data_IF_063486877618
#
_entry.id   IF_063486877618
#
_cell.length_a   1.000
_cell.length_b   1.000
_cell.length_c   1.000
_cell.angle_alpha   90.00
_cell.angle_beta   90.00
_cell.angle_gamma   90.00
#
_symmetry.space_group_name_H-M   'P 1'
#
loop_
_entity.id
_entity.type
_entity.pdbx_description
1 polymer ?
#
# COMPACT_ATOMS: atom_id res chain seq x y z
N UNK A 1 -19.44 57.79 -7.12
CA UNK A 1 -18.68 56.83 -6.69
C UNK A 1 -18.95 55.91 -8.05
N UNK A 2 -17.69 55.74 -8.82
CA UNK A 2 -17.83 54.32 -9.84
C UNK A 2 -17.67 53.51 -9.29
N UNK A 3 -18.28 52.19 -8.99
CA UNK A 3 -17.96 51.03 -8.98
C UNK A 3 -16.59 50.41 -9.83
N UNK A 4 -15.51 49.87 -9.52
CA UNK A 4 -14.35 49.06 -10.50
C UNK A 4 -15.01 47.78 -10.03
N UNK A 5 -14.32 46.93 -11.27
CA UNK A 5 -14.91 45.69 -11.07
C UNK A 5 -13.56 44.83 -10.24
N UNK A 6 -13.79 44.16 -8.71
CA UNK A 6 -12.99 43.61 -8.17
C UNK A 6 -12.66 41.74 -8.39
N UNK A 7 -13.60 41.38 -8.89
CA UNK A 7 -13.08 39.82 -9.25
C UNK A 7 -12.15 39.21 -10.11
N UNK A 8 -11.53 40.46 -10.51
CA UNK A 8 -10.00 39.72 -11.26
C UNK A 8 -10.06 38.92 -12.26
N UNK A 9 -11.16 38.48 -12.69
CA UNK A 9 -11.51 37.04 -13.37
C UNK A 9 -11.08 37.85 -15.47
N UNK A 10 -10.08 37.25 -15.73
CA UNK A 10 -9.61 37.84 -17.17
C UNK A 10 -9.48 36.37 -18.04
N UNK A 11 -9.00 35.91 -19.04
CA UNK A 11 -9.29 35.12 -19.60
C UNK A 11 -7.82 34.53 -19.39
N UNK A 12 -6.38 35.51 -18.75
CA UNK A 12 -5.56 35.21 -18.49
C UNK A 12 -5.10 34.39 -16.81
N UNK A 13 -6.49 34.70 -15.97
CA UNK A 13 -6.47 34.13 -14.34
C UNK A 13 -6.36 33.07 -14.28
N UNK A 14 -6.26 31.90 -15.21
CA UNK A 14 -6.23 30.54 -14.77
C UNK A 14 -4.71 30.26 -14.65
N UNK A 15 -3.76 31.09 -15.46
CA UNK A 15 -2.38 30.82 -15.24
C UNK A 15 -1.28 31.42 -13.97
N UNK A 16 -2.31 32.02 -13.00
CA UNK A 16 -1.84 32.45 -11.71
C UNK A 16 -2.16 31.66 -10.52
N UNK A 17 -2.72 30.42 -11.26
CA UNK A 17 -2.75 29.48 -9.79
C UNK A 17 -1.82 28.70 -9.87
N UNK A 18 -1.02 28.09 -9.13
CA UNK A 18 -0.03 26.98 -8.83
C UNK A 18 -0.63 25.59 -8.16
N UNK A 19 -0.91 24.27 -9.12
CA UNK A 19 -1.51 23.61 -8.41
C UNK A 19 -0.81 22.52 -7.86
N UNK A 20 -1.32 21.25 -6.59
CA UNK A 20 -0.69 20.65 -5.57
C UNK A 20 -0.40 19.46 -5.90
N UNK A 21 -1.21 19.34 -7.24
CA UNK A 21 -1.84 17.94 -7.91
C UNK A 21 -0.53 16.87 -7.96
N UNK A 22 1.03 17.15 -8.38
CA UNK A 22 2.02 16.75 -8.11
C UNK A 22 2.41 16.34 -6.94
N UNK A 23 2.33 16.74 -5.99
CA UNK A 23 3.18 16.28 -4.38
C UNK A 23 2.81 14.61 -4.11
N UNK A 24 1.56 14.25 -4.20
CA UNK A 24 1.14 12.49 -4.50
C UNK A 24 2.42 11.96 -4.99
N UNK A 25 2.09 12.18 -6.45
CA UNK A 25 3.85 11.85 -7.48
C UNK A 25 4.72 11.37 -7.13
N UNK A 26 5.49 12.94 -6.36
CA UNK A 26 6.89 13.67 -5.49
C UNK A 26 6.69 11.97 -4.36
N UNK A 27 5.82 12.25 -3.60
CA UNK A 27 5.84 11.83 -2.34
C UNK A 27 5.90 9.98 -2.50
N UNK A 28 5.06 9.32 -3.96
CA UNK A 28 4.86 8.45 -3.97
C UNK A 28 6.60 8.08 -4.46
N UNK A 29 7.36 8.70 -5.53
CA UNK A 29 8.80 8.40 -5.77
C UNK A 29 9.79 8.35 -4.40
N UNK A 30 9.22 9.04 -3.64
CA UNK A 30 10.37 9.07 -2.31
C UNK A 30 9.93 7.42 -1.08
N UNK A 31 8.54 7.14 -1.54
CA UNK A 31 8.47 5.88 -0.81
C UNK A 31 9.16 4.78 -1.78
N UNK A 32 9.07 4.69 -2.95
CA UNK A 32 9.56 3.74 -3.51
C UNK A 32 11.42 3.33 -3.64
N UNK A 33 11.62 5.06 -3.83
CA UNK A 33 13.19 4.59 -2.86
C UNK A 33 13.54 4.33 -1.92
N UNK A 34 12.75 4.44 -0.64
CA UNK A 34 13.20 3.90 0.70
C UNK A 34 13.31 2.62 0.77
N UNK A 35 12.00 1.43 -0.21
CA UNK A 35 11.47 0.53 -0.07
C UNK A 35 12.56 -0.22 -0.74
N UNK A 36 13.11 0.28 -2.29
CA UNK A 36 13.71 -0.06 -2.57
C UNK A 36 15.61 -0.43 -2.25
N UNK A 37 15.14 0.85 -1.51
CA UNK A 37 16.87 0.76 -0.76
C UNK A 37 17.03 -0.26 0.61
N UNK A 38 16.05 -0.44 1.38
CA UNK A 38 16.03 -1.39 2.71
C UNK A 38 15.48 -2.75 2.06
N UNK A 39 15.33 -3.16 0.82
CA UNK A 39 14.65 -4.74 -0.13
C UNK A 39 13.76 -4.77 0.48
N UNK A 40 12.55 -3.66 1.06
CA UNK A 40 11.26 -3.89 1.74
C UNK A 40 11.19 -4.21 2.81
N UNK A 41 12.26 -4.39 3.95
CA UNK A 41 12.41 -4.27 5.22
C UNK A 41 11.82 -3.20 6.24
N UNK A 42 11.94 -2.05 5.43
CA UNK A 42 11.44 -0.71 5.65
C UNK A 42 10.81 0.21 4.79
N UNK A 43 9.36 0.86 5.20
CA UNK A 43 9.03 1.48 3.60
C UNK A 43 8.43 2.40 4.25
N UNK A 44 8.31 3.22 3.29
CA UNK A 44 7.35 4.83 4.09
C UNK A 44 6.07 4.76 3.28
N UNK A 45 4.84 5.92 4.22
CA UNK A 45 3.69 5.90 3.40
C UNK A 45 3.55 7.12 3.67
N UNK A 46 2.98 7.80 2.55
CA UNK A 46 2.50 9.10 2.51
C UNK A 46 0.49 8.70 2.38
N UNK A 47 -0.51 9.66 3.35
CA UNK A 47 -1.75 9.55 3.46
C UNK A 47 -2.41 10.28 4.07
N UNK A 48 -4.08 10.50 4.07
CA UNK A 48 -4.80 11.14 4.68
C UNK A 48 -4.79 10.53 6.05
N UNK A 49 -4.70 11.63 7.11
CA UNK A 49 -4.67 11.52 8.32
C UNK A 49 -6.14 11.77 8.71
N UNK A 50 -6.73 10.63 9.51
CA UNK A 50 -7.60 10.85 10.52
C UNK A 50 -8.28 11.35 11.58
N UNK A 51 -9.14 11.88 11.97
CA UNK A 51 -9.53 12.82 13.19
C UNK A 51 -8.76 11.86 14.28
N UNK A 52 -8.99 10.25 14.51
CA UNK A 52 -8.48 10.21 16.05
C UNK A 52 -6.68 9.52 15.48
N UNK A 53 -5.88 10.69 14.54
CA UNK A 53 -4.87 10.28 14.30
C UNK A 53 -4.10 9.09 13.94
N UNK A 54 -5.18 7.94 13.37
CA UNK A 54 -4.44 7.00 12.44
C UNK A 54 -4.53 7.65 11.23
N UNK A 55 -3.61 7.13 10.24
CA UNK A 55 -3.63 7.24 9.07
C UNK A 55 -5.10 5.83 8.30
N UNK A 56 -5.44 6.66 7.03
CA UNK A 56 -5.87 5.26 6.58
C UNK A 56 -5.61 4.45 5.92
N UNK A 57 -5.85 2.99 6.37
CA UNK A 57 -5.39 1.74 5.90
C UNK A 57 -4.42 1.65 5.24
N UNK A 58 -3.87 2.13 5.13
CA UNK A 58 -1.83 2.51 3.16
C UNK A 58 -1.26 1.64 4.07
N UNK A 59 -0.75 1.53 5.00
CA UNK A 59 0.48 0.64 5.83
C UNK A 59 0.70 -0.94 5.40
N UNK A 60 -0.39 -1.27 5.24
CA UNK A 60 -0.24 -2.60 4.82
C UNK A 60 -0.80 -2.28 3.07
N UNK A 61 -1.35 -1.59 2.65
CA UNK A 61 -1.73 -1.76 0.74
C UNK A 61 -0.90 -1.04 0.19
N UNK A 62 0.49 0.10 0.77
CA UNK A 62 1.25 0.59 0.23
C UNK A 62 2.60 -0.42 -0.08
N UNK A 63 2.88 -1.20 0.74
CA UNK A 63 3.78 -2.67 0.79
C UNK A 63 3.47 -3.15 -1.07
N UNK A 64 1.98 -3.42 -1.00
CA UNK A 64 1.62 -3.53 -2.45
C UNK A 64 1.73 -3.40 -3.88
N UNK A 65 1.23 -2.07 -3.35
CA UNK A 65 0.90 -1.05 -4.95
C UNK A 65 2.47 -0.91 -5.49
N UNK A 66 3.37 -0.41 -4.81
CA UNK A 66 4.93 -0.10 -5.14
C UNK A 66 5.76 -1.53 -5.60
N UNK A 67 5.47 -2.56 -5.95
CA UNK A 67 5.63 -3.56 -6.80
C UNK A 67 5.11 -3.17 -8.26
N UNK A 68 3.99 -2.52 -8.56
CA UNK A 68 2.65 -2.52 -9.23
C UNK A 68 2.78 -1.73 -10.35
N UNK A 69 3.55 -0.66 -10.71
CA UNK A 69 3.17 0.93 -11.46
C UNK A 69 4.67 1.30 -12.40
N UNK A 70 4.61 0.66 -13.33
CA UNK A 70 5.01 1.47 -15.39
C UNK A 70 3.82 1.03 -16.00
N UNK A 71 3.05 1.91 -16.19
CA UNK A 71 2.15 1.87 -17.43
C UNK A 71 0.95 3.33 -17.31
N UNK A 72 0.81 4.02 -18.60
CA UNK A 72 0.31 5.42 -17.99
C UNK A 72 -0.81 5.28 -19.28
N UNK A 73 -2.28 6.09 -18.99
CA UNK A 73 -3.04 6.65 -20.31
C UNK A 73 -4.56 6.15 -19.80
N UNK A 74 -5.67 7.33 -19.89
CA UNK A 74 -5.93 8.42 -20.47
C UNK A 74 -6.68 8.77 -21.42
N UNK A 75 -8.31 8.88 -20.89
CA UNK A 75 -8.90 9.24 -21.79
C UNK A 75 -10.44 10.09 -21.43
N UNK A 76 -10.98 11.17 -21.88
CA UNK A 76 -11.77 12.18 -21.99
C UNK A 76 -12.95 12.08 -22.63
N UNK A 77 -14.54 12.72 -21.97
CA UNK A 77 -15.42 13.20 -22.84
C UNK A 77 -16.64 13.09 -21.95
N UNK A 78 -17.60 14.97 -21.40
CA UNK A 78 -18.05 15.65 -22.51
C UNK A 78 -19.53 15.68 -21.81
N UNK A 79 -20.11 16.89 -21.83
CA UNK A 79 -21.55 17.40 -21.14
C UNK A 79 -22.53 17.58 -21.79
N UNK A 80 -23.78 17.56 -20.59
CA UNK A 80 -24.83 17.76 -20.98
C UNK A 80 -25.29 18.55 -19.82
N UNK A 81 -26.85 19.76 -19.25
CA UNK A 81 -27.02 20.29 -18.55
C UNK A 81 -28.09 20.32 -17.79
N UNK A 82 -27.94 20.70 -16.70
CA UNK A 82 -29.31 21.01 -16.09
C UNK A 82 -29.74 21.49 -14.38
N UNK A 83 -29.86 22.65 -14.31
CA UNK A 83 -31.00 23.24 -13.59
C UNK A 83 -30.12 23.55 -12.13
N UNK A 84 -30.04 25.00 -11.72
CA UNK A 84 -29.65 25.14 -10.67
C UNK A 84 -30.50 24.45 -8.84
N UNK A 85 -31.20 23.57 -9.17
CA UNK A 85 -31.56 22.41 -7.86
C UNK A 85 -30.70 21.82 -7.98
N UNK A 86 -29.93 21.03 -8.70
CA UNK A 86 -28.64 20.00 -8.32
C UNK A 86 -27.46 20.66 -8.12
N UNK A 87 -27.18 22.04 -7.46
CA UNK A 87 -25.68 21.92 -7.32
C UNK A 87 -24.99 21.46 -6.23
N UNK A 88 -23.73 21.49 -6.63
CA UNK A 88 -22.60 20.28 -5.74
C UNK A 88 -22.00 21.93 -4.99
N UNK A 89 -21.82 21.63 -3.81
CA UNK A 89 -21.68 22.53 -2.74
C UNK A 89 -19.99 22.77 -3.65
N UNK A 90 -19.47 24.02 -3.93
CA UNK A 90 -18.05 23.80 -4.38
C UNK A 90 -17.06 24.02 -3.46
N UNK A 91 -17.57 24.24 -1.83
CA UNK A 91 -16.55 23.86 -0.78
C UNK A 91 -16.03 22.48 -0.82
N UNK A 92 -16.40 21.68 -1.37
CA UNK A 92 -15.81 20.04 -2.22
C UNK A 92 -14.83 20.38 -2.82
N UNK A 93 -14.74 21.44 -3.98
CA UNK A 93 -13.48 21.04 -4.71
C UNK A 93 -12.35 21.75 -4.13
N UNK A 94 -12.71 22.92 -2.70
CA UNK A 94 -11.32 23.18 -2.32
C UNK A 94 -11.44 22.42 -1.23
N UNK A 95 -11.12 21.50 -0.97
CA UNK A 95 -10.48 20.28 -0.11
C UNK A 95 -9.30 21.16 0.74
N UNK A 96 -9.68 20.95 2.06
CA UNK A 96 -8.16 20.75 3.27
C UNK A 96 -7.98 20.05 4.08
N UNK A 97 -7.14 19.27 4.17
CA UNK A 97 -6.52 17.57 4.07
C UNK A 97 -5.25 18.14 4.93
N UNK A 98 -5.49 17.02 5.91
CA UNK A 98 -4.10 16.97 6.28
C UNK A 98 -3.86 15.28 5.73
N UNK A 99 -2.44 15.38 5.63
CA UNK A 99 -1.65 14.09 5.20
C UNK A 99 -0.06 14.01 6.33
N UNK A 100 -0.07 12.61 6.39
CA UNK A 100 1.21 12.18 7.11
C UNK A 100 2.41 11.56 6.40
N UNK A 101 3.79 11.77 6.38
CA UNK A 101 4.55 11.05 6.02
C UNK A 101 5.20 10.46 6.99
N UNK A 102 5.29 8.91 6.76
CA UNK A 102 5.87 7.98 7.90
C UNK A 102 6.77 7.18 7.35
N UNK A 103 7.76 6.43 7.82
CA UNK A 103 8.40 5.89 7.91
C UNK A 103 8.29 4.85 8.70
N UNK A 104 8.03 3.33 8.41
CA UNK A 104 7.66 2.55 8.46
C UNK A 104 8.14 1.00 8.66
N UNK A 105 7.63 -0.33 9.71
CA UNK A 105 7.83 -1.63 9.20
C UNK A 105 6.92 -2.00 9.92
N UNK A 106 6.69 -3.92 10.01
CA UNK A 106 5.67 -4.48 10.27
C UNK A 106 5.11 -3.87 12.08
N UNK A 107 5.81 -3.61 12.65
CA UNK A 107 6.20 -3.63 13.97
C UNK A 107 6.04 -2.07 14.47
N UNK A 108 6.80 -1.16 13.73
CA UNK A 108 7.48 0.24 14.05
C UNK A 108 6.84 1.41 13.31
N UNK A 109 6.11 2.39 13.38
CA UNK A 109 6.30 3.59 13.10
C UNK A 109 6.38 4.66 13.63
N UNK A 110 7.27 5.61 12.93
CA UNK A 110 7.89 7.14 13.16
C UNK A 110 7.26 8.17 11.96
N UNK A 111 6.34 9.02 12.55
CA UNK A 111 6.06 9.70 11.70
C UNK A 111 7.03 11.50 11.30
N UNK A 112 7.14 11.76 10.31
CA UNK A 112 8.07 13.19 9.56
C UNK A 112 8.36 13.97 9.77
N UNK A 113 6.33 14.23 8.74
CA UNK A 113 5.69 15.54 9.10
C UNK A 113 4.74 15.27 8.58
N UNK A 114 3.77 16.42 8.67
CA UNK A 114 2.08 16.32 8.32
C UNK A 114 2.26 17.67 7.10
N UNK A 115 1.36 17.11 6.18
CA UNK A 115 0.81 18.31 4.80
C UNK A 115 -0.52 19.01 5.90
N UNK A 116 -1.08 19.88 5.51
CA UNK A 116 -2.07 20.70 5.52
C UNK A 116 -2.43 21.14 3.73
N UNK A 117 -2.90 20.13 3.07
CA UNK A 117 -2.80 20.16 1.80
C UNK A 117 -4.59 20.80 0.93
N UNK A 118 -4.03 21.81 -0.54
CA UNK A 118 -5.70 22.59 -0.19
C UNK A 118 -5.19 22.28 -1.83
N UNK A 119 -6.24 22.32 -2.64
CA UNK A 119 -5.94 22.36 -4.35
C UNK A 119 -4.83 23.08 -4.76
N UNK A 120 -4.51 24.48 -4.43
CA UNK A 120 -3.63 25.86 -5.07
C UNK A 120 -2.78 25.26 -3.72
N UNK A 121 -1.48 25.74 -3.96
CA UNK A 121 -0.45 26.57 -3.61
C UNK A 121 -0.87 27.84 -2.49
N UNK A 122 -0.52 28.44 -1.13
CA UNK A 122 0.52 27.68 -0.68
C UNK A 122 0.13 26.72 0.35
N UNK A 123 0.51 25.52 0.38
CA UNK A 123 0.30 24.39 1.54
C UNK A 123 1.26 24.66 3.08
N UNK A 124 0.89 24.28 4.28
CA UNK A 124 1.54 24.31 5.62
C UNK A 124 1.74 22.72 5.59
N UNK A 125 2.97 22.70 5.93
CA UNK A 125 4.13 21.65 6.57
C UNK A 125 4.24 21.50 8.17
N UNK A 126 4.57 20.81 8.75
CA UNK A 126 4.23 20.59 10.15
C UNK A 126 5.57 19.76 10.15
N UNK A 127 6.85 19.96 10.38
CA UNK A 127 7.59 18.85 10.90
C UNK A 127 7.70 18.50 12.12
N UNK A 128 8.36 17.17 11.94
CA UNK A 128 8.79 16.45 13.48
C UNK A 128 9.62 17.56 14.41
N UNK A 129 9.42 17.93 15.57
CA UNK A 129 10.57 18.98 16.27
C UNK A 129 11.73 18.47 16.38
N UNK A 130 12.34 17.20 16.40
CA UNK A 130 13.60 17.07 16.72
C UNK A 130 14.29 16.98 15.65
N UNK A 131 13.56 16.59 14.17
CA UNK A 131 13.77 16.99 12.62
C UNK A 131 14.20 18.63 12.74
N UNK A 132 13.24 19.15 13.31
CA UNK A 132 13.04 20.84 13.15
C UNK A 132 14.10 21.49 13.70
N UNK A 133 14.59 20.84 15.10
CA UNK A 133 15.95 21.63 15.72
C UNK A 133 16.98 21.35 15.15
N UNK A 134 16.92 20.45 14.23
CA UNK A 134 18.41 19.86 13.65
C UNK A 134 18.45 20.84 12.21
N UNK A 135 17.51 21.08 11.63
CA UNK A 135 17.25 21.49 10.12
C UNK A 135 16.71 22.90 10.12
N UNK A 136 15.79 23.54 10.98
CA UNK A 136 14.93 24.46 11.28
C UNK A 136 15.92 25.85 10.58
N UNK A 137 17.14 25.99 10.85
CA UNK A 137 17.54 27.53 10.21
C UNK A 137 17.89 26.85 8.44
N UNK A 138 17.65 25.95 7.84
CA UNK A 138 17.64 25.57 6.51
C UNK A 138 16.41 25.78 5.87
N UNK A 139 15.16 25.18 6.93
CA UNK A 139 14.23 25.43 6.38
C UNK A 139 12.88 26.97 6.68
N UNK A 140 14.15 27.68 7.74
CA UNK A 140 13.35 29.02 7.12
C UNK A 140 13.97 29.95 6.29
N UNK A 141 15.23 29.35 5.39
CA UNK A 141 15.59 30.17 4.28
C UNK A 141 14.90 29.57 3.31
N UNK A 142 14.03 28.14 3.35
CA UNK A 142 13.41 27.73 1.78
C UNK A 142 12.14 28.59 2.08
N UNK A 143 11.79 28.01 3.54
CA UNK A 143 9.75 28.61 3.71
C UNK A 143 9.72 29.12 4.48
N UNK A 144 8.57 29.91 4.39
CA UNK A 144 7.76 30.91 5.36
C UNK A 144 7.80 30.29 6.37
N UNK A 145 8.43 30.84 7.68
CA UNK A 145 8.09 30.12 9.01
C UNK A 145 6.39 31.01 9.59
N UNK A 146 5.65 29.77 10.33
CA UNK A 146 5.00 30.22 10.53
C UNK A 146 5.21 30.33 12.50
N UNK A 147 3.59 30.38 13.52
CA UNK A 147 4.08 31.27 14.80
C UNK A 147 5.10 29.88 15.64
N UNK A 148 4.32 28.46 15.16
CA UNK A 148 4.84 27.57 15.58
C UNK A 148 6.58 26.74 15.31
N UNK A 149 7.52 27.08 15.56
CA UNK A 149 9.06 27.03 14.92
C UNK A 149 8.83 25.79 14.36
N UNK A 150 7.79 24.38 14.32
CA UNK A 150 8.12 23.37 13.33
C UNK A 150 6.94 23.56 12.32
N UNK A 151 6.65 24.80 11.98
CA UNK A 151 5.32 24.75 11.02
C UNK A 151 6.01 25.55 10.07
N UNK A 152 5.78 25.52 9.20
CA UNK A 152 6.01 26.46 7.73
C UNK A 152 4.95 26.48 6.44
N UNK A 153 5.05 27.72 5.65
CA UNK A 153 4.39 28.05 4.42
C UNK A 153 5.00 27.42 3.16
N UNK A 154 4.37 26.24 2.42
CA UNK A 154 5.30 26.05 1.14
C UNK A 154 4.94 26.59 -0.03
N UNK A 155 5.11 27.69 -0.98
CA UNK A 155 4.73 28.55 -2.02
C UNK A 155 4.79 28.06 -3.30
N UNK A 156 5.54 26.60 -3.13
CA UNK A 156 5.31 25.93 -4.87
C UNK A 156 5.64 24.45 -4.47
N UNK A 157 6.08 23.89 -5.66
CA UNK A 157 6.37 22.42 -5.88
C UNK A 157 8.22 22.08 -5.56
N UNK A 158 8.95 23.46 -6.12
CA UNK A 158 10.42 23.48 -6.12
C UNK A 158 10.54 24.00 -4.50
N UNK A 159 9.95 24.61 -3.87
CA UNK A 159 10.30 24.74 -2.58
C UNK A 159 9.59 23.83 -1.46
N UNK A 160 8.73 22.67 -2.28
CA UNK A 160 8.53 21.78 -1.26
C UNK A 160 9.65 20.70 -1.51
N UNK A 161 9.92 20.02 -2.85
CA UNK A 161 11.29 19.59 -2.80
C UNK A 161 12.10 19.45 -1.86
N UNK A 162 12.94 20.91 -1.71
CA UNK A 162 14.17 21.03 -1.44
C UNK A 162 13.35 21.29 0.00
N UNK A 163 12.62 21.62 0.55
CA UNK A 163 12.05 21.11 2.49
C UNK A 163 12.10 19.68 2.05
N UNK A 164 11.63 19.01 1.91
CA UNK A 164 11.31 17.35 1.81
C UNK A 164 12.63 16.70 1.49
N UNK A 165 13.84 16.98 0.76
CA UNK A 165 15.08 16.94 0.67
C UNK A 165 15.72 17.19 2.08
N UNK A 166 15.58 18.39 2.61
CA UNK A 166 16.49 18.79 3.91
C UNK A 166 15.80 17.80 4.98
N UNK A 167 14.73 17.54 5.03
CA UNK A 167 13.65 16.55 5.97
C UNK A 167 14.10 14.72 5.80
N UNK A 168 14.31 14.38 4.69
CA UNK A 168 14.71 12.95 4.26
C UNK A 168 15.98 13.23 4.58
N UNK A 169 17.00 13.81 4.66
CA UNK A 169 18.73 13.60 4.43
C UNK A 169 18.99 14.27 6.19
N UNK A 170 18.11 14.53 7.15
CA UNK A 170 18.16 14.47 8.59
C UNK A 170 19.15 13.10 9.27
N UNK A 171 19.82 13.65 9.65
CA UNK A 171 20.42 12.94 10.75
C UNK A 171 19.61 11.85 11.78
N UNK A 172 18.93 12.33 12.26
CA UNK A 172 17.64 11.75 12.75
C UNK A 172 16.93 10.73 11.97
N UNK A 173 16.70 11.04 10.56
CA UNK A 173 15.60 10.49 10.03
C UNK A 173 17.19 8.86 10.01
N UNK A 174 18.03 9.18 9.20
CA UNK A 174 19.26 8.36 8.78
C UNK A 174 19.20 7.44 9.59
N UNK A 175 19.22 8.05 10.94
CA UNK A 175 19.99 7.39 12.88
C UNK A 175 18.51 6.14 12.60
N UNK A 176 16.96 6.75 12.61
CA UNK A 176 15.56 5.79 12.75
C UNK A 176 15.75 4.99 11.86
N UNK A 177 15.98 4.72 10.35
CA UNK A 177 15.71 3.81 9.19
C UNK A 177 17.16 2.98 10.02
N UNK A 178 18.30 3.54 10.18
CA UNK A 178 19.70 2.31 10.66
C UNK A 178 19.22 1.22 11.70
N UNK A 179 18.53 2.29 12.86
CA UNK A 179 17.91 1.52 14.07
C UNK A 179 16.96 0.25 14.03
N UNK A 180 15.99 1.27 12.63
CA UNK A 180 14.97 -0.27 12.05
C UNK A 180 16.01 -1.73 11.47
N UNK A 181 16.90 -1.16 10.56
CA UNK A 181 17.25 -2.23 10.04
C UNK A 181 18.16 -3.17 10.70
N UNK A 182 18.58 -2.49 11.97
CA UNK A 182 19.13 -3.36 13.05
C UNK A 182 18.11 -4.40 13.84
N UNK A 183 16.75 -4.31 14.53
CA UNK A 183 15.94 -4.45 14.92
C UNK A 183 15.39 -5.79 13.83
N UNK A 184 15.32 -5.02 12.79
CA UNK A 184 14.62 -6.06 11.53
C UNK A 184 15.83 -7.56 11.32
N UNK A 185 16.83 -7.13 11.43
CA UNK A 185 18.04 -8.15 11.34
C UNK A 185 17.97 -9.12 12.44
N UNK A 186 17.96 -8.45 13.32
CA UNK A 186 17.94 -9.26 14.92
C UNK A 186 16.73 -10.24 15.35
N UNK A 187 15.83 -9.34 14.69
CA UNK A 187 14.22 -10.88 15.17
C UNK A 187 14.56 -11.96 13.92
N UNK A 188 15.01 -11.68 12.62
CA UNK A 188 15.31 -12.48 11.58
C UNK A 188 16.39 -13.49 12.32
N UNK A 189 17.39 -13.14 12.80
CA UNK A 189 18.33 -13.79 13.32
C UNK A 189 18.20 -14.96 14.87
N UNK A 190 17.09 -14.20 15.34
CA UNK A 190 16.52 -14.87 16.80
C UNK A 190 15.20 -15.76 16.42
N UNK A 191 14.75 -16.04 15.18
CA UNK A 191 13.52 -16.36 14.27
C UNK A 191 14.06 -18.28 13.93
N UNK A 192 15.31 -18.54 14.61
CA UNK A 192 15.46 -20.04 13.99
C UNK A 192 14.66 -20.97 14.70
N UNK A 193 12.96 -20.41 15.14
CA UNK A 193 12.05 -21.26 14.57
C UNK A 193 11.29 -21.43 13.54
N UNK A 194 11.98 -22.74 12.78
CA UNK A 194 11.45 -21.96 11.40
C UNK A 194 10.26 -22.35 10.96
N UNK A 195 9.07 -21.71 10.18
CA UNK A 195 8.09 -22.36 10.31
C UNK A 195 7.65 -23.78 10.18
N UNK A 196 6.40 -23.87 10.59
CA UNK A 196 6.32 -25.36 10.82
C UNK A 196 5.14 -25.06 10.02
N UNK A 197 4.41 -24.39 9.13
CA UNK A 197 3.80 -24.16 7.81
C UNK A 197 4.33 -23.13 6.79
N UNK A 198 3.95 -23.41 5.91
CA UNK A 198 4.37 -22.42 5.11
C UNK A 198 3.26 -22.20 3.48
N UNK A 199 2.55 -21.31 3.17
CA UNK A 199 1.48 -21.31 1.90
C UNK A 199 2.83 -20.87 1.07
N UNK A 200 2.72 -21.47 -0.54
CA UNK A 200 3.32 -21.32 -1.85
C UNK A 200 2.15 -20.27 -2.29
N UNK A 201 2.04 -19.45 -2.63
CA UNK A 201 0.92 -18.76 -3.99
C UNK A 201 1.74 -18.28 -5.13
N UNK A 202 0.74 -18.26 -6.23
CA UNK A 202 1.47 -17.55 -6.92
C UNK A 202 1.66 -16.16 -7.67
N UNK A 203 0.51 -15.40 -6.54
CA UNK A 203 0.40 -14.27 -6.96
C UNK A 203 0.37 -13.30 -6.24
N UNK A 204 0.91 -12.23 -6.00
CA UNK A 204 0.64 -10.90 -5.03
C UNK A 204 -1.06 -10.66 -4.52
N UNK A 205 -2.05 -10.75 -5.11
CA UNK A 205 -3.52 -10.94 -5.02
C UNK A 205 -3.66 -12.40 -4.04
N UNK A 206 -3.00 -13.73 -3.95
CA UNK A 206 -3.54 -14.73 -3.54
C UNK A 206 -3.00 -14.56 -1.89
N UNK A 207 -1.25 -14.22 -2.00
CA UNK A 207 -1.16 -13.47 -0.25
C UNK A 207 -2.52 -12.51 0.41
N UNK A 208 -2.55 -11.50 -0.18
CA UNK A 208 -3.31 -11.00 0.47
C UNK A 208 -4.71 -11.87 0.92
N UNK A 209 -5.53 -12.23 -0.17
CA UNK A 209 -6.88 -13.34 0.66
C UNK A 209 -6.20 -14.25 1.29
N UNK A 210 -5.19 -15.18 1.30
CA UNK A 210 -4.88 -15.98 2.43
C UNK A 210 -4.23 -15.45 3.46
N UNK A 211 -3.60 -14.47 3.46
CA UNK A 211 -3.41 -13.62 4.86
C UNK A 211 -4.78 -13.17 5.40
N UNK A 212 -5.90 -12.29 4.74
CA UNK A 212 -7.19 -12.27 5.48
C UNK A 212 -7.55 -13.57 5.93
N UNK A 213 -7.87 -14.84 5.36
CA UNK A 213 -8.36 -15.81 5.81
C UNK A 213 -7.87 -16.48 6.85
N UNK A 214 -6.53 -16.08 7.36
CA UNK A 214 -5.66 -16.85 8.25
C UNK A 214 -6.02 -15.68 9.60
N UNK A 215 -6.43 -14.31 9.19
CA UNK A 215 -6.50 -13.57 10.24
C UNK A 215 -8.33 -13.49 10.52
N UNK A 216 -9.20 -13.84 9.88
CA UNK A 216 -10.22 -14.25 10.32
C UNK A 216 -10.15 -15.40 11.14
N UNK A 217 -9.38 -16.89 10.98
CA UNK A 217 -9.06 -17.49 11.49
C UNK A 217 -8.32 -17.69 13.13
N UNK A 218 -7.98 -16.02 13.07
CA UNK A 218 -6.69 -15.89 14.25
C UNK A 218 -5.68 -16.83 14.19
N UNK A 219 -5.23 -17.35 13.28
CA UNK A 219 -4.02 -18.04 12.73
C UNK A 219 -3.31 -17.37 12.09
N UNK A 220 -1.39 -17.39 12.04
CA UNK A 220 -0.58 -16.69 11.68
C UNK A 220 -0.26 -17.49 11.16
N UNK A 221 0.43 -17.49 9.72
CA UNK A 221 0.82 -18.25 8.44
C UNK A 221 2.03 -17.13 7.76
N UNK A 222 3.40 -18.25 6.85
CA UNK A 222 3.78 -17.62 6.59
C UNK A 222 3.51 -18.05 5.07
N UNK A 223 3.74 -16.81 4.75
CA UNK A 223 3.48 -17.35 2.75
C UNK A 223 4.51 -16.84 1.95
N UNK A 224 4.68 -17.08 0.66
CA UNK A 224 6.06 -17.06 -0.04
C UNK A 224 5.46 -17.21 -1.07
N UNK A 225 5.74 -15.53 -2.21
CA UNK A 225 4.69 -15.18 -3.22
C UNK A 225 5.71 -16.19 -4.12
N UNK A 226 5.26 -16.79 -5.29
CA UNK A 226 6.21 -17.09 -6.33
C UNK A 226 6.56 -16.08 -7.34
N UNK A 227 5.55 -15.15 -7.75
CA UNK A 227 5.53 -14.74 -9.08
C UNK A 227 4.96 -15.19 -10.28
N UNK A 228 4.23 -16.02 -10.03
CA UNK A 228 4.21 -16.86 -11.73
C UNK A 228 4.41 -17.86 -10.97
N UNK A 229 2.82 -19.04 -11.78
CA UNK A 229 2.83 -20.32 -11.43
C UNK A 229 4.08 -20.83 -11.80
N UNK A 230 5.12 -21.33 -13.18
CA UNK A 230 6.50 -21.66 -13.50
C UNK A 230 7.33 -21.11 -12.51
N UNK A 231 7.29 -20.43 -11.65
CA UNK A 231 8.42 -20.42 -10.41
C UNK A 231 7.89 -21.17 -9.04
N UNK A 232 6.85 -21.77 -8.74
CA UNK A 232 6.75 -21.80 -7.82
C UNK A 232 6.93 -23.33 -7.36
N UNK A 233 7.79 -24.19 -7.90
CA UNK A 233 8.73 -25.50 -7.77
C UNK A 233 9.86 -24.74 -7.41
N UNK A 234 10.47 -24.21 -7.98
CA UNK A 234 11.61 -23.49 -7.65
C UNK A 234 11.73 -22.64 -6.03
N UNK A 235 10.55 -22.22 -5.81
CA UNK A 235 9.97 -21.65 -4.51
C UNK A 235 10.17 -22.93 -3.10
N UNK A 236 9.34 -23.93 -3.85
CA UNK A 236 9.20 -25.28 -3.03
C UNK A 236 10.42 -25.68 -2.62
N UNK A 237 11.36 -25.90 -3.70
CA UNK A 237 12.87 -26.35 -3.58
C UNK A 237 13.29 -25.94 -2.55
N UNK A 238 13.71 -24.39 -2.56
CA UNK A 238 14.43 -23.39 -1.65
C UNK A 238 13.46 -23.19 -0.04
N UNK A 239 12.17 -23.32 -0.13
CA UNK A 239 11.15 -23.08 1.05
C UNK A 239 11.80 -25.02 2.13
N UNK A 240 11.59 -25.63 1.34
CA UNK A 240 12.21 -27.16 1.68
C UNK A 240 13.76 -27.38 2.12
N UNK A 241 14.46 -26.58 1.43
CA UNK A 241 16.03 -26.65 1.63
C UNK A 241 16.07 -26.34 3.09
N UNK A 242 15.77 -24.97 3.32
CA UNK A 242 15.72 -24.82 4.57
C UNK A 242 15.20 -24.58 6.03
N UNK A 243 13.84 -25.96 5.52
CA UNK A 243 13.51 -26.57 7.02
C UNK A 243 12.73 -27.70 6.07
N UNK A 244 13.07 -29.07 6.55
CA UNK A 244 12.51 -30.76 6.25
C UNK A 244 11.19 -30.78 6.89
N UNK A 245 11.07 -29.87 8.24
CA UNK A 245 9.77 -30.57 8.77
C UNK A 245 8.26 -29.71 8.78
N UNK A 246 8.57 -28.11 7.85
CA UNK A 246 7.67 -27.42 7.40
C UNK A 246 6.37 -27.98 6.50
N UNK A 247 5.30 -28.08 7.07
CA UNK A 247 4.00 -28.66 6.02
C UNK A 247 4.21 -27.59 5.19
N UNK A 248 4.24 -27.75 3.83
CA UNK A 248 3.93 -26.63 2.93
C UNK A 248 2.53 -27.11 1.95
N UNK A 249 1.60 -25.91 2.08
CA UNK A 249 0.69 -25.78 1.18
C UNK A 249 0.93 -24.60 -0.05
N UNK A 250 0.46 -25.40 -1.34
CA UNK A 250 0.93 -24.76 -2.97
C UNK A 250 -0.59 -24.42 -2.83
N UNK A 251 -0.57 -23.12 -3.31
CA UNK A 251 -2.08 -22.88 -4.20
C UNK A 251 -1.74 -21.79 -5.00
N UNK A 252 -2.86 -22.37 -6.44
CA UNK A 252 -2.70 -22.09 -7.78
C UNK A 252 -3.87 -22.05 -8.00
N UNK A 253 -3.91 -20.94 -8.69
CA UNK A 253 -4.74 -20.50 -9.76
C UNK A 253 -5.07 -21.26 -11.08
N UNK A 254 -6.03 -21.83 -11.56
CA UNK A 254 -6.04 -22.46 -12.79
C UNK A 254 -6.03 -22.12 -14.03
N UNK A 255 -6.44 -20.65 -14.35
CA UNK A 255 -6.64 -20.04 -14.92
C UNK A 255 -7.59 -20.77 -16.17
N UNK A 256 -8.70 -21.25 -15.42
CA UNK A 256 -9.68 -22.45 -16.50
C UNK A 256 -9.25 -24.10 -16.79
N UNK A 257 -7.36 -24.33 -16.70
CA UNK A 257 -7.15 -25.15 -17.11
C UNK A 257 -6.72 -25.76 -15.75
N UNK A 258 -7.58 -26.91 -14.49
CA UNK A 258 -6.90 -27.16 -13.28
C UNK A 258 -6.12 -28.27 -13.48
N UNK A 259 -6.45 -29.42 -14.58
CA UNK A 259 -6.05 -30.22 -15.04
C UNK A 259 -4.39 -30.32 -15.34
N UNK A 260 -4.44 -29.13 -16.41
CA UNK A 260 -3.09 -28.71 -16.74
C UNK A 260 -2.28 -28.44 -15.96
N UNK A 261 -2.54 -27.16 -14.95
CA UNK A 261 -1.91 -26.73 -13.79
C UNK A 261 -1.46 -27.89 -13.08
N UNK A 262 -2.65 -29.16 -12.32
CA UNK A 262 -2.01 -30.13 -11.41
C UNK A 262 -0.96 -30.39 -11.75
N UNK A 263 -1.20 -31.29 -13.28
CA UNK A 263 0.47 -32.00 -13.90
C UNK A 263 1.75 -31.37 -14.07
N UNK A 264 1.40 -29.64 -14.11
CA UNK A 264 2.80 -29.28 -14.19
C UNK A 264 3.42 -29.05 -13.07
N UNK A 265 2.69 -28.74 -11.83
CA UNK A 265 2.89 -29.00 -10.51
C UNK A 265 4.00 -30.42 -9.94
N UNK A 266 3.03 -30.97 -10.31
CA UNK A 266 3.34 -32.85 -10.29
C UNK A 266 4.92 -33.21 -10.97
N UNK A 267 4.94 -32.79 -12.17
CA UNK A 267 6.05 -33.17 -12.96
C UNK A 267 7.03 -32.21 -12.39
N UNK A 268 7.24 -30.66 -11.88
CA UNK A 268 8.78 -30.17 -11.69
C UNK A 268 8.73 -30.35 -10.26
N UNK A 269 8.35 -31.01 -9.35
CA UNK A 269 8.16 -31.33 -7.69
C UNK A 269 8.00 -32.53 -7.40
N UNK A 270 9.37 -33.25 -7.51
CA UNK A 270 9.49 -34.73 -7.11
C UNK A 270 9.68 -34.83 -5.64
N UNK A 271 8.31 -34.44 -5.18
CA UNK A 271 7.90 -34.60 -3.90
C UNK A 271 6.90 -34.45 -3.10
N UNK A 272 6.24 -35.49 -2.45
CA UNK A 272 5.03 -35.89 -1.77
C UNK A 272 4.61 -34.60 -0.52
N UNK A 273 5.54 -34.30 -0.15
CA UNK A 273 5.31 -33.97 1.09
C UNK A 273 5.39 -32.56 1.63
N UNK A 274 3.94 -32.27 0.20
CA UNK A 274 2.93 -31.33 0.25
C UNK A 274 1.76 -31.03 -0.33
N UNK A 275 1.16 -30.51 0.52
CA UNK A 275 -0.57 -29.95 0.27
C UNK A 275 -0.89 -29.30 -0.99
N UNK A 276 -1.20 -29.88 -2.11
CA UNK A 276 -1.88 -28.42 -3.07
C UNK A 276 -3.47 -28.33 -3.10
N UNK A 277 -3.90 -26.62 -3.38
CA UNK A 277 -5.12 -26.10 -3.82
C UNK A 277 -4.96 -25.48 -5.11
N UNK A 278 -5.62 -26.66 -5.80
CA UNK A 278 -5.85 -25.82 -7.05
C UNK A 278 -6.92 -24.71 -6.97
N UNK A 279 -7.18 -24.10 -7.33
CA UNK A 279 -8.89 -22.96 -7.33
C UNK A 279 -9.01 -22.78 -9.28
N UNK A 280 -10.34 -23.28 -8.92
CA UNK A 280 -10.91 -23.22 -9.98
C UNK A 280 -10.87 -21.71 -10.43
N UNK A 281 -10.38 -21.40 -11.94
CA UNK A 281 -9.95 -20.23 -12.46
C UNK A 281 -8.81 -18.92 -11.86
N UNK A 282 -9.53 -18.71 -10.48
CA UNK A 282 -8.88 -17.42 -9.77
C UNK A 282 -9.06 -17.64 -8.51
N UNK A 283 -8.53 -17.16 -7.56
CA UNK A 283 -8.75 -16.97 -6.17
C UNK A 283 -10.46 -16.26 -5.70
N UNK A 284 -10.04 -15.07 -6.24
CA UNK A 284 -11.16 -14.46 -6.46
C UNK A 284 -13.08 -15.33 -6.39
N UNK A 285 -12.59 -16.05 -7.52
CA UNK A 285 -14.27 -17.15 -7.69
C UNK A 285 -14.84 -17.66 -6.29
N UNK A 286 -13.77 -17.51 -4.93
CA UNK A 286 -14.17 -17.78 -4.17
C UNK A 286 -15.19 -17.12 -3.27
N UNK A 287 -15.27 -15.73 -3.88
CA UNK A 287 -15.63 -14.54 -3.20
C UNK A 287 -16.52 -14.33 -3.81
N UNK A 288 -16.75 -14.08 -5.05
CA UNK A 288 -17.70 -13.42 -6.33
C UNK A 288 -17.67 -13.87 -7.37
N UNK A 289 -18.66 -15.15 -7.88
CA UNK A 289 -18.54 -15.79 -8.93
C UNK A 289 -19.03 -14.74 -10.44
N UNK A 290 -19.48 -13.92 -10.13
CA UNK A 290 -20.13 -13.11 -11.37
C UNK A 290 -20.35 -11.65 -11.55
N UNK A 291 -19.13 -10.82 -11.04
CA UNK A 291 -19.50 -9.77 -11.65
C UNK A 291 -18.14 -9.15 -12.63
N UNK A 292 -18.57 -9.01 -13.56
CA UNK A 292 -18.00 -8.37 -14.91
C UNK A 292 -17.17 -7.32 -14.29
N UNK A 293 -17.40 -6.29 -13.84
CA UNK A 293 -17.16 -5.36 -13.45
C UNK A 293 -16.33 -4.73 -12.49
N UNK A 294 -16.46 -6.00 -11.57
CA UNK A 294 -15.22 -6.28 -10.31
C UNK A 294 -13.71 -5.82 -10.22
N UNK A 295 -13.16 -5.08 -10.47
CA UNK A 295 -11.84 -4.82 -10.44
C UNK A 295 -10.73 -5.58 -9.74
N UNK A 296 -10.12 -5.79 -9.65
CA UNK A 296 -8.96 -6.63 -8.73
C UNK A 296 -8.61 -5.07 -7.18
N UNK A 297 -8.63 -4.39 -7.98
CA UNK A 297 -8.07 -3.19 -6.80
C UNK A 297 -9.46 -2.95 -5.82
N UNK A 298 -10.74 -2.98 -6.47
CA UNK A 298 -11.92 -3.28 -5.56
C UNK A 298 -12.16 -4.77 -4.32
N UNK A 299 -11.76 -5.79 -5.09
CA UNK A 299 -11.70 -6.99 -4.10
C UNK A 299 -10.41 -6.68 -3.05
N UNK A 300 -9.50 -5.92 -3.58
CA UNK A 300 -8.34 -5.73 -2.04
C UNK A 300 -8.20 -4.78 -1.52
N UNK A 301 -9.60 -3.12 -1.70
CA UNK A 301 -9.71 -2.84 -0.77
C UNK A 301 -10.92 -3.45 0.45
N UNK A 302 -11.45 -4.30 -0.30
CA UNK A 302 -12.63 -4.53 0.81
C UNK A 302 -12.78 -5.94 1.17
N UNK A 303 -11.60 -6.60 0.85
CA UNK A 303 -11.24 -8.31 1.29
C UNK A 303 -11.48 -8.53 2.91
N UNK A 304 -11.27 -7.86 3.66
CA UNK A 304 -11.02 -7.82 4.68
C UNK A 304 -12.91 -7.48 5.40
N UNK A 305 -13.23 -6.78 4.85
CA UNK A 305 -14.92 -6.21 5.15
C UNK A 305 -15.63 -7.82 4.45
N UNK A 306 -15.40 -8.28 3.21
CA UNK A 306 -15.63 -9.17 2.53
C UNK A 306 -15.85 -10.67 3.49
N UNK A 307 -14.44 -10.81 3.91
CA UNK A 307 -13.97 -11.75 4.48
C UNK A 307 -14.31 -11.84 5.37
N UNK A 308 -14.76 -10.86 6.56
CA UNK A 308 -15.62 -10.65 7.66
C UNK A 308 -17.17 -11.45 7.53
N UNK A 309 -17.46 -11.05 6.44
CA UNK A 309 -19.09 -10.98 6.43
C UNK A 309 -19.49 -12.58 6.36
N UNK A 310 -18.39 -13.16 5.41
CA UNK A 310 -18.42 -14.77 4.83
C UNK A 310 -18.86 -15.93 5.62
N UNK A 311 -19.52 -16.70 5.37
CA UNK A 311 -19.24 -18.05 6.02
C UNK A 311 -18.16 -18.85 5.66
N UNK A 312 -17.77 -19.24 6.30
CA UNK A 312 -16.20 -19.85 6.08
C UNK A 312 -16.95 -21.43 5.65
N UNK A 313 -17.85 -21.92 6.47
CA UNK A 313 -18.18 -23.07 6.64
C UNK A 313 -18.87 -23.35 5.11
N UNK A 314 -20.01 -22.33 5.16
CA UNK A 314 -20.53 -22.89 3.19
C UNK A 314 -19.68 -22.56 2.46
N UNK A 315 -18.73 -21.69 2.21
CA UNK A 315 -17.74 -21.74 1.63
C UNK A 315 -16.80 -23.45 1.26
N UNK A 316 -16.44 -23.49 2.66
CA UNK A 316 -15.73 -24.92 2.42
C UNK A 316 -16.39 -25.88 1.91
N UNK A 317 -18.03 -25.51 1.50
CA UNK A 317 -18.63 -27.07 1.18
C UNK A 317 -18.83 -26.66 -0.15
N UNK A 318 -18.88 -25.39 -0.73
CA UNK A 318 -19.03 -25.21 -1.94
C UNK A 318 -17.22 -25.15 -3.14
N UNK A 319 -16.64 -24.54 -2.14
CA UNK A 319 -15.23 -25.01 -2.93
C UNK A 319 -14.00 -25.62 -2.24
N UNK A 320 -13.92 -26.69 -3.29
CA UNK A 320 -12.97 -27.91 -2.34
C UNK A 320 -11.27 -27.32 -2.07
N UNK A 321 -11.06 -26.13 -2.84
CA UNK A 321 -9.87 -25.71 -2.77
C UNK A 321 -9.62 -24.79 -1.71
N UNK A 322 -10.82 -24.17 -1.47
CA UNK A 322 -11.16 -23.45 0.11
C UNK A 322 -10.84 -24.48 1.22
N UNK A 323 -11.56 -25.21 1.20
CA UNK A 323 -11.69 -25.84 2.04
C UNK A 323 -9.91 -26.62 2.80
N UNK A 324 -9.32 -26.95 1.79
CA UNK A 324 -8.09 -27.26 2.04
C UNK A 324 -7.22 -26.36 2.68
N UNK A 325 -7.55 -25.03 1.69
CA UNK A 325 -6.50 -23.76 2.74
C UNK A 325 -7.18 -23.65 4.15
N UNK A 326 -8.52 -23.82 4.39
CA UNK A 326 -9.00 -23.21 5.92
C UNK A 326 -8.73 -24.49 6.68
N UNK A 327 -8.81 -25.80 6.32
CA UNK A 327 -7.98 -26.83 6.92
C UNK A 327 -6.44 -27.26 7.58
N UNK A 328 -5.61 -26.01 6.14
CA UNK A 328 -4.38 -26.48 6.41
C UNK A 328 -4.17 -25.40 7.08
N UNK A 329 -4.34 -24.13 7.44
CA UNK A 329 -4.17 -23.26 8.56
C UNK A 329 -4.77 -23.33 9.82
N UNK A 330 -5.57 -24.35 9.92
CA UNK A 330 -6.68 -24.50 10.87
C UNK A 330 -5.38 -25.55 11.84
N UNK A 331 -4.81 -26.46 10.90
CA UNK A 331 -4.17 -27.76 11.58
C UNK A 331 -2.62 -28.27 11.95
#
# INVERSE_FOLDING_TARGET
MEYKNYWGINEDAQNDLTYTDNIHIIMDEQCKYLFQYTKGKIFAIFGEIKIDGSMFTIAKSMSNIFKGISGINGLQETIAETSTKNLIDASDMYFDKRYGFEICTEKYRYRLFELRMTPIYPIEIIVDEGICKNIGNALSRLAIPLEKFNHFKISDELTFCNVLQAILQDKKVHYIISELQKRVQDNNEKKENLPEKVIICEGQTDEIVLQAIAQKLNQKVTIAVANGKYNVPAFFDSAKGKNTKSKILIVVDSDGDAKGTKDLIAEKIDDKNYELAIINNRIEDWFMPEVADFSKLKLIQSIDSIIEEMDFAELSKTHESFAKVVNFIQK
#
